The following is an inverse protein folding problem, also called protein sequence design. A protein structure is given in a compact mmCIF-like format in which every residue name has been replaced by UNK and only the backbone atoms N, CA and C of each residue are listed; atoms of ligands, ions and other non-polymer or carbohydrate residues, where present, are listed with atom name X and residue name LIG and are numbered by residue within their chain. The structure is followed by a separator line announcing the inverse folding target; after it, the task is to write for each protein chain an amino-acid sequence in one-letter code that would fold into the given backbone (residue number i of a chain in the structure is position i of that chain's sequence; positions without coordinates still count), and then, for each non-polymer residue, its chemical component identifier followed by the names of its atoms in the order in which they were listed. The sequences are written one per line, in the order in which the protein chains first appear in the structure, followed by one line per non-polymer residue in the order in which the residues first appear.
data_IF_277655984650
#
_entry.id   IF_277655984650
#
_cell.length_a   1.000
_cell.length_b   1.000
_cell.length_c   1.000
_cell.angle_alpha   90.00
_cell.angle_beta   90.00
_cell.angle_gamma   90.00
#
_symmetry.space_group_name_H-M   'P 1'
#
loop_
_entity.id
_entity.type
_entity.pdbx_description
1 polymer ?
#
# COMPACT_ATOMS: atom_id res chain seq x y z
N UNK A 1 -17.94 -15.33 -8.12
CA UNK A 1 -17.10 -15.07 -8.98
C UNK A 1 -16.34 -14.22 -7.88
N UNK A 2 -14.65 -14.72 -7.57
CA UNK A 2 -13.79 -14.17 -6.53
C UNK A 2 -12.77 -13.07 -7.50
N UNK A 3 -12.45 -12.13 -6.37
CA UNK A 3 -11.73 -10.94 -6.75
C UNK A 3 -10.11 -11.43 -6.43
N UNK A 4 -8.98 -10.88 -7.14
CA UNK A 4 -7.61 -11.47 -6.66
C UNK A 4 -6.85 -10.61 -6.89
N UNK A 5 -5.97 -9.61 -5.66
CA UNK A 5 -4.99 -8.86 -5.75
C UNK A 5 -3.53 -9.61 -5.55
N UNK A 6 -3.03 -9.77 -6.60
CA UNK A 6 -1.59 -10.16 -6.99
C UNK A 6 -0.50 -9.20 -6.59
N UNK A 7 -0.49 -8.82 -5.35
CA UNK A 7 1.19 -7.43 -4.90
C UNK A 7 2.22 -8.45 -5.24
N UNK A 8 3.42 -7.33 -4.50
CA UNK A 8 4.39 -8.48 -4.99
C UNK A 8 4.92 -9.25 -3.71
N UNK A 9 4.45 -9.10 -2.60
CA UNK A 9 4.58 -9.72 -0.87
C UNK A 9 3.74 -10.68 -0.93
N UNK A 10 2.28 -10.59 -1.34
CA UNK A 10 1.39 -11.02 -0.91
C UNK A 10 0.30 -11.23 -2.25
N UNK A 11 -0.77 -12.45 -1.79
CA UNK A 11 -1.58 -12.79 -2.77
C UNK A 11 -2.96 -12.30 -2.08
N UNK A 12 -3.75 -11.76 -1.98
CA UNK A 12 -5.22 -11.71 -1.50
C UNK A 12 -6.27 -11.94 -2.28
N UNK A 13 -6.94 -12.95 -1.84
CA UNK A 13 -8.47 -13.60 -2.75
C UNK A 13 -9.37 -13.01 -1.29
N UNK A 14 -10.63 -12.31 -2.42
CA UNK A 14 -11.69 -11.85 -1.85
C UNK A 14 -13.02 -13.30 -2.63
N UNK A 15 -13.44 -14.05 -1.44
CA UNK A 15 -14.74 -14.80 -2.44
C UNK A 15 -16.40 -14.47 -1.56
N UNK A 16 -16.98 -15.27 -1.92
CA UNK A 16 -18.48 -15.69 -0.55
C UNK A 16 -18.18 -15.87 0.51
N UNK A 17 -17.04 -16.42 1.02
CA UNK A 17 -16.67 -16.68 2.25
C UNK A 17 -15.93 -15.69 3.30
N UNK A 18 -15.41 -14.55 2.45
CA UNK A 18 -14.70 -13.60 3.01
C UNK A 18 -12.70 -12.90 2.30
N UNK A 19 -12.28 -12.67 3.21
CA UNK A 19 -10.43 -12.50 2.68
C UNK A 19 -9.79 -13.30 3.18
N UNK A 20 -8.92 -13.69 2.20
CA UNK A 20 -7.90 -14.58 2.34
C UNK A 20 -6.80 -13.69 1.83
N UNK A 21 -5.33 -14.31 2.73
CA UNK A 21 -4.26 -13.29 2.58
C UNK A 21 -3.21 -14.63 2.65
N UNK A 22 -2.73 -14.68 1.75
CA UNK A 22 -1.09 -15.37 1.86
C UNK A 22 0.13 -14.79 1.16
N UNK A 23 1.08 -14.71 2.12
CA UNK A 23 2.53 -15.00 1.85
C UNK A 23 2.59 -15.39 0.30
N UNK A 24 3.17 -14.49 -0.36
CA UNK A 24 3.43 -14.92 -1.95
C UNK A 24 4.52 -13.70 -2.38
N UNK A 25 6.01 -13.76 -1.64
CA UNK A 25 7.08 -12.96 -2.37
C UNK A 25 7.34 -13.13 -3.89
N UNK A 26 6.89 -13.07 -5.06
CA UNK A 26 7.03 -13.11 -6.10
C UNK A 26 8.61 -12.91 -6.52
N UNK A 27 9.28 -11.73 -5.80
CA UNK A 27 10.73 -12.18 -5.94
C UNK A 27 11.66 -12.71 -5.44
N UNK A 28 11.27 -14.51 -5.09
CA UNK A 28 11.55 -15.47 -4.29
C UNK A 28 11.12 -16.45 -5.53
N UNK A 29 10.41 -16.47 -6.52
CA UNK A 29 9.87 -17.44 -6.74
C UNK A 29 8.85 -17.93 -6.73
N UNK A 30 7.96 -17.31 -5.96
CA UNK A 30 6.68 -17.88 -5.27
C UNK A 30 5.67 -18.48 -5.81
N UNK A 31 5.58 -19.66 -5.41
CA UNK A 31 4.25 -21.04 -6.48
C UNK A 31 2.97 -20.00 -6.43
N UNK A 32 2.50 -19.27 -7.10
CA UNK A 32 1.33 -18.74 -7.19
C UNK A 32 0.81 -19.60 -7.57
N UNK A 33 0.47 -20.19 -8.41
CA UNK A 33 -0.30 -21.32 -9.01
C UNK A 33 -0.79 -22.76 -8.28
N UNK A 34 0.27 -22.69 -7.08
CA UNK A 34 -0.07 -23.81 -6.13
C UNK A 34 -0.99 -23.04 -5.41
N UNK A 35 -0.82 -21.86 -4.52
CA UNK A 35 -1.58 -20.79 -3.52
C UNK A 35 -2.85 -20.63 -4.25
N UNK A 36 -3.23 -20.52 -5.34
CA UNK A 36 -4.43 -20.34 -6.84
C UNK A 36 -5.09 -21.93 -6.44
N UNK A 37 -4.43 -23.28 -6.41
CA UNK A 37 -5.33 -24.33 -6.47
C UNK A 37 -6.57 -24.43 -5.75
N UNK A 38 -6.29 -23.86 -4.39
CA UNK A 38 -7.53 -23.80 -3.67
C UNK A 38 -8.77 -23.12 -3.71
N UNK A 39 -8.81 -22.27 -4.85
CA UNK A 39 -9.60 -21.30 -5.68
C UNK A 39 -9.94 -21.76 -7.30
N UNK A 40 -9.43 -22.46 -7.29
CA UNK A 40 -9.63 -23.24 -8.86
C UNK A 40 -11.49 -23.77 -9.56
N UNK A 41 -11.77 -23.72 -10.60
CA UNK A 41 -13.01 -23.52 -11.19
C UNK A 41 -14.10 -22.81 -10.41
N UNK A 42 -13.72 -21.66 -9.74
CA UNK A 42 -14.16 -20.24 -10.13
C UNK A 42 -14.18 -19.16 -11.16
N UNK A 43 -15.03 -18.43 -11.32
CA UNK A 43 -14.71 -17.17 -12.34
C UNK A 43 -14.00 -16.65 -11.63
N UNK A 44 -12.95 -15.76 -12.17
CA UNK A 44 -12.13 -14.66 -11.18
C UNK A 44 -11.79 -14.04 -12.19
N UNK A 45 -12.01 -12.57 -11.38
CA UNK A 45 -11.03 -11.17 -11.58
C UNK A 45 -9.81 -10.72 -11.06
N UNK A 46 -9.16 -10.16 -11.60
CA UNK A 46 -7.71 -10.24 -10.53
C UNK A 46 -6.71 -8.45 -11.18
N UNK A 47 -6.29 -8.23 -10.53
CA UNK A 47 -5.75 -7.25 -10.56
C UNK A 47 -4.41 -7.49 -9.99
N UNK A 48 -3.57 -6.44 -10.25
CA UNK A 48 -1.91 -6.75 -10.27
C UNK A 48 -1.40 -5.47 -9.44
N UNK A 49 -0.19 -5.55 -8.70
CA UNK A 49 0.85 -4.62 -8.31
C UNK A 49 2.08 -5.07 -8.32
N UNK A 50 2.12 -6.54 -8.16
CA UNK A 50 3.94 -7.75 -8.29
C UNK A 50 4.93 -7.69 -9.63
N UNK A 51 4.03 -6.82 -10.94
CA UNK A 51 4.83 -6.97 -11.99
C UNK A 51 6.21 -6.60 -12.24
N UNK A 52 6.64 -5.82 -11.01
CA UNK A 52 8.04 -5.01 -11.03
C UNK A 52 8.55 -5.81 -10.04
N UNK A 53 8.53 -6.63 -9.39
CA UNK A 53 9.09 -8.08 -8.72
C UNK A 53 10.91 -7.91 -9.30
N UNK A 54 11.71 -7.97 -8.27
CA UNK A 54 13.10 -7.99 -8.69
C UNK A 54 13.45 -9.25 -9.67
N UNK A 55 12.66 -10.34 -9.75
CA UNK A 55 12.99 -11.46 -10.50
C UNK A 55 12.37 -11.42 -11.81
N UNK A 56 12.23 -10.22 -11.92
CA UNK A 56 11.36 -10.13 -13.83
C UNK A 56 12.23 -8.98 -14.46
N UNK A 57 12.78 -9.26 -15.59
CA UNK A 57 13.80 -8.69 -16.77
C UNK A 57 12.61 -7.19 -16.88
N UNK A 58 11.68 -7.36 -16.95
CA UNK A 58 10.81 -6.03 -17.62
C UNK A 58 9.52 -6.45 -17.19
N UNK A 59 8.61 -4.99 -16.65
CA UNK A 59 7.37 -5.23 -16.41
C UNK A 59 6.32 -6.07 -17.25
N UNK A 60 6.63 -5.90 -18.71
CA UNK A 60 5.90 -7.02 -19.23
C UNK A 60 6.20 -8.46 -18.96
N UNK A 61 7.16 -9.04 -18.58
CA UNK A 61 7.46 -10.23 -18.55
C UNK A 61 7.39 -10.61 -16.78
N UNK A 62 7.17 -9.92 -15.99
CA UNK A 62 6.39 -9.79 -14.89
C UNK A 62 4.96 -10.21 -15.06
N UNK A 63 4.25 -9.24 -16.16
CA UNK A 63 2.74 -9.24 -16.35
C UNK A 63 2.19 -10.54 -16.86
N UNK A 64 3.01 -11.33 -18.21
CA UNK A 64 3.14 -12.14 -18.36
C UNK A 64 3.02 -13.43 -17.62
N UNK A 65 4.16 -13.37 -16.45
CA UNK A 65 4.21 -14.63 -15.84
C UNK A 65 3.18 -14.69 -15.08
N UNK A 66 2.85 -13.65 -14.69
CA UNK A 66 1.64 -13.74 -13.47
C UNK A 66 0.03 -13.96 -14.11
N UNK A 67 -0.02 -13.91 -15.43
CA UNK A 67 -1.15 -14.21 -16.34
C UNK A 67 -1.16 -15.55 -16.85
N UNK A 68 -0.02 -15.73 -17.14
CA UNK A 68 0.41 -17.36 -17.11
C UNK A 68 -0.34 -18.28 -16.03
N UNK A 69 0.85 -17.81 -14.98
CA UNK A 69 0.37 -18.81 -13.68
C UNK A 69 -1.40 -18.70 -13.46
N UNK A 70 -1.68 -17.70 -13.17
CA UNK A 70 -3.27 -17.63 -12.88
C UNK A 70 -4.21 -18.44 -13.95
N UNK A 71 -4.03 -18.21 -15.62
CA UNK A 71 -4.86 -18.84 -16.50
C UNK A 71 -4.50 -20.53 -16.66
N UNK A 72 -3.30 -20.87 -15.97
CA UNK A 72 -2.78 -22.27 -16.02
C UNK A 72 -4.04 -22.54 -14.82
N UNK A 73 -4.52 -22.40 -13.88
CA UNK A 73 -5.60 -22.82 -12.68
C UNK A 73 -6.66 -22.33 -12.95
N UNK A 74 -6.82 -21.28 -13.07
CA UNK A 74 -8.11 -20.52 -13.87
C UNK A 74 -8.15 -19.95 -15.22
N UNK A 75 -8.29 -20.67 -15.99
CA UNK A 75 -8.02 -20.41 -17.77
C UNK A 75 -9.37 -19.26 -17.99
N UNK A 76 -10.49 -19.03 -17.50
CA UNK A 76 -11.54 -18.50 -17.59
C UNK A 76 -11.15 -16.31 -16.97
N UNK A 77 -9.85 -16.43 -15.59
CA UNK A 77 -10.11 -15.39 -15.43
C UNK A 77 -9.43 -14.02 -16.44
N UNK A 78 -10.00 -12.91 -15.94
CA UNK A 78 -10.20 -11.84 -16.50
C UNK A 78 -9.35 -10.87 -15.33
N UNK A 79 -8.91 -9.89 -15.94
CA UNK A 79 -7.41 -9.15 -16.10
C UNK A 79 -8.32 -7.67 -15.62
N UNK A 80 -7.96 -7.26 -14.48
CA UNK A 80 -8.13 -5.42 -14.72
C UNK A 80 -6.89 -4.44 -14.99
N UNK A 81 -7.15 -3.73 -16.01
CA UNK A 81 -5.97 -2.50 -16.38
C UNK A 81 -6.63 -1.75 -16.14
N UNK A 82 -5.28 -1.04 -16.07
CA UNK A 82 -5.57 0.85 -16.16
C UNK A 82 -6.11 1.49 -16.72
N UNK A 83 -6.21 1.06 -18.02
CA UNK A 83 -7.72 1.58 -19.04
C UNK A 83 -8.63 1.92 -18.58
N UNK A 84 -9.02 0.82 -17.41
CA UNK A 84 -10.69 0.67 -16.69
C UNK A 84 -11.05 -0.79 -17.88
N UNK A 85 -10.40 -1.47 -18.16
CA UNK A 85 -10.81 -2.24 -18.58
C UNK A 85 -10.48 -3.53 -18.49
N UNK A 86 -11.16 -4.96 -18.72
CA UNK A 86 -11.01 -6.20 -18.62
C UNK A 86 -10.15 -7.09 -19.70
N UNK A 87 -8.93 -7.47 -19.32
CA UNK A 87 -8.38 -8.32 -20.69
C UNK A 87 -8.13 -9.68 -20.33
N UNK A 88 -8.15 -10.76 -21.09
CA UNK A 88 -7.88 -11.50 -21.14
C UNK A 88 -6.22 -12.25 -21.66
N UNK A 89 -5.33 -11.54 -21.70
CA UNK A 89 -4.00 -11.70 -22.42
C UNK A 89 -3.75 -10.75 -21.70
N UNK A 90 -1.52 -11.05 -21.59
CA UNK A 90 -1.01 -9.98 -20.83
C UNK A 90 -0.61 -8.64 -22.22
N UNK A 91 -1.32 -7.62 -21.93
CA UNK A 91 -1.47 -6.35 -21.91
C UNK A 91 -0.55 -5.50 -21.55
N UNK A 92 0.30 -4.28 -21.67
CA UNK A 92 0.79 -3.64 -20.66
C UNK A 92 0.14 -2.56 -19.83
N UNK A 93 -1.32 -2.37 -20.05
CA UNK A 93 -1.82 -1.61 -19.39
C UNK A 93 -2.75 -2.51 -18.36
N UNK A 94 -2.41 -3.74 -17.79
CA UNK A 94 -2.55 -4.60 -16.59
C UNK A 94 -1.46 -3.93 -15.59
N UNK A 95 -0.48 -3.16 -15.51
CA UNK A 95 0.55 -2.76 -14.76
C UNK A 95 0.30 -2.19 -13.72
N UNK A 96 0.27 -2.73 -12.07
CA UNK A 96 -0.06 -1.53 -11.37
C UNK A 96 -1.48 -1.08 -10.91
N UNK A 97 -2.88 -1.73 -11.79
CA UNK A 97 -3.76 -1.70 -12.01
C UNK A 97 -5.06 -1.65 -10.54
N UNK A 98 -4.53 -2.07 -8.92
CA UNK A 98 -4.78 -2.00 -8.18
C UNK A 98 -5.43 -0.92 -7.10
N UNK A 99 -4.94 0.43 -7.48
CA UNK A 99 -5.64 1.17 -7.00
C UNK A 99 -6.54 1.91 -7.97
N UNK A 100 -6.55 1.58 -8.93
CA UNK A 100 -7.30 2.09 -10.03
C UNK A 100 -8.90 1.36 -9.95
N UNK A 101 -8.50 0.01 -9.62
CA UNK A 101 -9.52 -1.40 -9.23
C UNK A 101 -10.30 -0.34 -8.06
N UNK A 102 -9.99 0.09 -7.30
CA UNK A 102 -10.66 0.32 -5.96
C UNK A 102 -11.23 1.96 -6.13
N UNK A 103 -10.45 2.64 -6.87
CA UNK A 103 -11.06 3.58 -7.49
C UNK A 103 -12.71 3.87 -8.00
N UNK A 104 -12.42 2.75 -9.36
CA UNK A 104 -13.85 2.40 -9.67
C UNK A 104 -14.67 1.77 -9.36
N UNK A 105 -14.58 1.00 -8.08
CA UNK A 105 -15.24 0.31 -7.49
C UNK A 105 -15.87 1.69 -6.77
N UNK A 106 -15.39 2.46 -5.60
CA UNK A 106 -15.58 3.64 -4.76
C UNK A 106 -16.37 4.64 -5.34
N UNK A 107 -15.73 4.92 -6.70
CA UNK A 107 -16.58 6.32 -7.27
C UNK A 107 -17.76 6.83 -7.24
N UNK A 108 -18.75 5.61 -7.37
CA UNK A 108 -19.99 5.98 -7.51
C UNK A 108 -20.80 5.87 -6.22
N UNK A 109 -20.70 5.92 -5.05
CA UNK A 109 -20.87 5.73 -3.27
C UNK A 109 -19.68 7.00 -2.78
N UNK A 110 -18.92 7.44 -3.74
CA UNK A 110 -17.97 8.50 -2.76
C UNK A 110 -17.18 9.48 -3.84
N UNK A 111 -18.23 9.53 -4.93
CA UNK A 111 -17.74 10.56 -5.48
C UNK A 111 -17.17 11.77 -4.52
N UNK A 112 -17.79 12.55 -3.86
CA UNK A 112 -17.28 13.61 -3.20
C UNK A 112 -15.85 13.04 -1.95
N UNK A 113 -15.19 12.16 -2.75
CA UNK A 113 -14.38 11.62 -1.65
C UNK A 113 -13.14 11.87 -2.55
N UNK A 114 -11.91 11.83 -1.64
CA UNK A 114 -10.61 11.72 -1.85
C UNK A 114 -10.20 10.07 -1.01
N UNK A 115 -9.95 9.37 -1.91
CA UNK A 115 -9.16 7.74 -0.54
C UNK A 115 -7.84 8.26 -0.71
N UNK A 116 -7.43 8.02 0.45
CA UNK A 116 -6.03 7.76 1.05
C UNK A 116 -5.58 6.36 1.59
N UNK A 117 -5.26 5.76 0.48
CA UNK A 117 -4.93 4.20 1.44
C UNK A 117 -3.62 4.02 1.25
N UNK A 118 -2.92 4.47 2.49
CA UNK A 118 -1.84 3.77 3.31
C UNK A 118 -1.43 2.23 3.61
N UNK A 119 -0.76 1.81 2.90
CA UNK A 119 -0.44 0.44 3.37
C UNK A 119 1.48 0.88 4.33
N UNK A 120 1.99 -0.24 3.88
CA UNK A 120 3.19 -0.83 4.83
C UNK A 120 4.22 -0.06 3.71
N UNK A 121 3.92 0.41 3.02
CA UNK A 121 5.20 0.48 1.92
C UNK A 121 4.81 2.12 1.59
N UNK A 122 3.90 2.45 0.58
CA UNK A 122 3.57 3.63 -0.22
C UNK A 122 1.66 3.95 0.26
N UNK A 123 1.88 5.25 0.08
CA UNK A 123 0.16 5.69 0.20
C UNK A 123 -0.02 6.17 -0.68
N UNK A 124 -1.36 5.82 -1.36
CA UNK A 124 -2.27 6.32 -2.88
C UNK A 124 -2.93 7.34 -2.39
N UNK A 125 -3.12 7.96 -3.33
CA UNK A 125 -4.26 9.50 -3.11
C UNK A 125 -4.78 9.50 -4.31
N UNK A 126 -5.89 9.43 -4.22
CA UNK A 126 -6.96 9.33 -5.48
C UNK A 126 -8.44 10.07 -5.14
N UNK A 127 -8.59 10.93 -5.83
CA UNK A 127 -9.52 11.83 -6.35
C UNK A 127 -10.88 10.87 -7.05
N UNK A 128 -11.78 10.71 -5.90
CA UNK A 128 -12.85 9.39 -6.49
C UNK A 128 -13.88 10.23 -7.97
N UNK A 129 -14.00 11.28 -7.32
CA UNK A 129 -14.95 11.89 -8.63
C UNK A 129 -14.13 12.59 -10.24
N UNK A 130 -12.78 12.44 -10.05
CA UNK A 130 -11.87 12.31 -11.11
C UNK A 130 -11.11 11.16 -12.02
N UNK A 131 -11.73 10.27 -11.91
CA UNK A 131 -11.57 8.77 -12.42
C UNK A 131 -11.33 9.30 -13.77
N UNK A 132 -12.21 9.67 -14.49
CA UNK A 132 -10.67 9.63 -16.29
C UNK A 132 -10.00 10.07 -16.49
N UNK A 133 -9.33 11.09 -15.31
CA UNK A 133 -8.03 12.12 -15.09
C UNK A 133 -7.49 10.47 -14.86
N UNK A 134 -7.69 9.37 -13.81
CA UNK A 134 -7.17 8.74 -13.30
C UNK A 134 -7.00 7.25 -14.62
N UNK A 135 -7.26 7.24 -15.55
CA UNK A 135 -7.10 6.15 -16.66
C UNK A 135 -5.48 6.57 -17.18
N UNK A 136 -5.15 5.07 -17.43
CA UNK A 136 -3.60 4.92 -17.80
C UNK A 136 -2.67 5.57 -17.34
N UNK A 137 -2.80 6.09 -16.08
CA UNK A 137 -1.81 6.55 -15.22
C UNK A 137 -0.74 5.90 -14.98
N UNK A 138 0.35 5.74 -15.31
CA UNK A 138 1.58 5.50 -14.65
C UNK A 138 2.02 5.69 -13.18
N UNK A 139 2.74 4.88 -12.30
CA UNK A 139 3.57 4.86 -11.38
C UNK A 139 3.93 6.17 -11.47
N UNK A 140 5.20 6.38 -12.59
CA UNK A 140 5.70 7.31 -12.55
C UNK A 140 5.00 8.84 -12.78
N UNK A 141 3.66 8.82 -13.44
CA UNK A 141 2.80 9.70 -13.85
C UNK A 141 2.57 10.04 -12.10
N UNK A 142 1.88 9.09 -11.03
CA UNK A 142 1.37 9.40 -10.31
C UNK A 142 2.04 9.92 -9.00
N UNK A 143 3.35 9.35 -9.28
CA UNK A 143 4.65 10.17 -8.46
C UNK A 143 4.29 11.62 -8.78
N UNK A 144 4.75 11.87 -10.12
CA UNK A 144 4.22 13.05 -10.75
C UNK A 144 3.66 13.76 -10.07
N UNK A 145 2.27 13.85 -9.93
CA UNK A 145 0.97 14.15 -9.61
C UNK A 145 0.69 14.25 -8.31
N UNK A 146 1.49 13.58 -7.30
CA UNK A 146 1.34 13.09 -6.37
C UNK A 146 0.38 12.35 -5.63
N UNK A 147 -0.10 11.58 -6.55
CA UNK A 147 -1.20 10.45 -6.68
C UNK A 147 -0.62 9.24 -5.57
N UNK A 148 0.79 9.35 -5.60
CA UNK A 148 1.37 8.27 -5.17
C UNK A 148 2.50 8.57 -4.64
N UNK A 149 1.78 8.59 -3.05
CA UNK A 149 3.49 8.90 -2.13
C UNK A 149 4.62 7.87 -1.44
N UNK A 150 5.72 7.44 -1.84
CA UNK A 150 6.25 6.71 -1.28
C UNK A 150 6.86 6.55 -0.08
N UNK A 151 6.15 6.41 0.67
CA UNK A 151 6.24 6.06 2.10
C UNK A 151 4.64 5.57 2.76
N UNK A 152 4.90 4.61 3.87
CA UNK A 152 3.86 3.64 4.51
C UNK A 152 4.64 3.72 5.83
N UNK A 153 3.20 2.78 6.59
CA UNK A 153 3.36 2.48 8.20
C UNK A 153 5.05 1.69 8.61
N UNK A 154 5.16 0.56 7.52
CA UNK A 154 5.63 -0.26 8.27
C UNK A 154 7.90 0.24 7.17
N UNK A 155 7.84 0.11 6.01
CA UNK A 155 8.67 -0.35 5.23
C UNK A 155 10.10 0.64 4.71
N UNK A 156 9.20 2.04 5.15
CA UNK A 156 10.31 3.21 4.90
C UNK A 156 11.73 3.73 5.52
N UNK A 157 12.71 3.72 5.16
CA UNK A 157 14.14 3.88 5.76
C UNK A 157 13.62 5.50 5.85
N UNK A 158 14.24 5.47 7.67
CA UNK A 158 13.84 7.03 8.53
C UNK A 158 14.48 8.00 7.25
N UNK A 159 15.80 7.54 7.07
CA UNK A 159 17.22 8.45 6.15
C UNK A 159 16.59 8.93 5.21
N UNK A 160 15.10 8.26 4.72
CA UNK A 160 14.58 8.98 3.08
C UNK A 160 13.37 10.47 3.22
N UNK A 161 13.27 10.49 4.39
CA UNK A 161 12.10 11.42 5.04
C UNK A 161 13.01 12.64 5.38
N UNK A 162 13.96 11.94 6.54
CA UNK A 162 14.47 12.80 7.23
C UNK A 162 15.87 13.37 7.12
N UNK A 163 17.03 14.56 6.76
CA UNK A 163 18.36 14.69 6.37
C UNK A 163 18.88 14.78 7.23
N UNK A 164 18.06 15.45 8.62
CA UNK A 164 18.78 15.97 10.00
C UNK A 164 17.88 15.63 10.97
N UNK A 165 18.05 15.58 12.34
CA UNK A 165 16.48 15.80 13.84
C UNK A 165 17.50 16.45 14.35
N UNK A 166 16.50 17.39 14.85
CA UNK A 166 17.01 18.06 16.40
C UNK A 166 17.33 17.15 18.20
N UNK A 167 18.06 16.95 18.05
CA UNK A 167 18.80 15.97 19.39
C UNK A 167 19.27 17.08 19.97
N UNK A 168 19.24 17.06 21.40
CA UNK A 168 19.35 17.85 22.65
C UNK A 168 19.42 19.36 22.26
N UNK A 169 18.42 19.80 21.47
CA UNK A 169 18.57 21.08 20.61
C UNK A 169 19.95 21.30 19.70
N UNK A 170 20.20 20.65 19.25
CA UNK A 170 20.78 20.37 18.33
C UNK A 170 20.69 20.18 16.84
N UNK A 171 21.04 20.72 15.98
CA UNK A 171 20.24 19.31 14.87
C UNK A 171 22.03 18.72 14.27
N UNK A 172 21.45 17.47 14.07
CA UNK A 172 22.07 16.42 13.73
C UNK A 172 21.59 15.63 12.45
N UNK A 173 22.87 15.76 11.89
CA UNK A 173 22.43 15.03 10.56
C UNK A 173 21.84 13.60 10.72
N UNK A 174 21.62 12.99 9.70
CA UNK A 174 21.40 11.64 10.28
C UNK A 174 22.47 10.99 8.94
N UNK A 175 22.29 9.28 9.04
CA UNK A 175 22.83 8.04 8.47
C UNK A 175 21.97 7.84 7.47
N UNK A 176 22.45 7.22 6.40
CA UNK A 176 22.03 7.26 5.05
C UNK A 176 21.67 5.80 5.19
N UNK A 177 22.36 5.00 6.45
CA UNK A 177 22.24 3.53 6.07
C UNK A 177 20.61 3.11 6.65
N UNK A 178 20.72 2.31 6.08
CA UNK A 178 19.53 1.33 6.45
C UNK A 178 19.43 0.88 7.76
N UNK A 179 19.68 1.75 9.04
CA UNK A 179 19.29 1.41 10.20
C UNK A 179 17.94 1.23 11.12
N UNK A 180 16.48 1.99 10.15
CA UNK A 180 15.53 1.94 11.01
C UNK A 180 14.71 2.24 10.05
N UNK A 181 13.31 1.67 9.84
CA UNK A 181 12.13 1.29 9.43
C UNK A 181 11.21 2.51 9.69
N UNK A 182 9.97 2.83 9.05
CA UNK A 182 9.10 3.59 9.81
C UNK A 182 8.05 2.84 10.47
N UNK A 183 8.05 1.48 10.62
CA UNK A 183 7.34 0.80 11.82
C UNK A 183 8.21 1.06 12.74
N UNK A 184 9.59 1.08 13.10
CA UNK A 184 9.85 1.48 14.62
C UNK A 184 9.57 2.66 14.82
N UNK A 185 9.46 3.77 13.74
CA UNK A 185 8.95 4.85 14.41
C UNK A 185 7.53 4.82 14.91
N UNK A 186 6.62 4.30 13.95
CA UNK A 186 5.31 3.89 14.52
C UNK A 186 5.00 3.14 16.12
N UNK A 187 5.92 2.27 15.97
CA UNK A 187 6.02 1.06 17.12
C UNK A 187 5.89 1.86 18.66
N UNK A 188 7.25 2.75 18.48
CA UNK A 188 7.83 3.69 19.60
C UNK A 188 6.61 4.57 19.64
N UNK A 189 6.05 5.46 18.99
CA UNK A 189 4.68 6.27 19.42
C UNK A 189 3.60 5.83 19.35
N UNK A 190 3.36 4.40 19.38
CA UNK A 190 2.25 3.52 19.73
C UNK A 190 1.52 3.75 18.63
N UNK A 191 1.18 4.36 17.57
CA UNK A 191 0.55 4.44 16.06
C UNK A 191 0.45 3.29 15.41
N UNK A 192 1.00 1.78 15.95
CA UNK A 192 0.85 0.39 15.79
C UNK A 192 0.86 -0.43 16.53
N UNK A 193 0.30 -1.57 16.92
CA UNK A 193 0.88 -2.98 17.60
C UNK A 193 2.21 -3.47 16.89
N UNK A 194 3.42 -4.40 18.26
CA UNK A 194 3.47 -5.52 17.58
C UNK A 194 4.00 -6.05 16.59
N UNK A 195 2.19 -6.90 16.95
CA UNK A 195 1.82 -7.96 15.85
C UNK A 195 1.73 -7.28 14.40
N UNK A 196 1.27 -6.02 14.16
CA UNK A 196 0.82 -4.81 12.96
C UNK A 196 2.35 -4.66 12.62
N UNK A 197 3.38 -5.13 13.02
CA UNK A 197 4.81 -4.66 12.31
C UNK A 197 5.02 -6.08 11.78
N UNK A 198 4.28 -6.57 10.52
CA UNK A 198 4.54 -7.64 9.89
C UNK A 198 5.54 -7.79 8.95
N UNK A 199 6.67 -6.61 8.66
CA UNK A 199 7.70 -6.66 7.35
C UNK A 199 8.69 -6.90 8.62
N UNK A 200 9.81 -7.86 7.78
CA UNK A 200 11.11 -7.70 8.97
C UNK A 200 11.63 -6.38 9.13
N UNK A 201 12.55 -6.39 10.43
CA UNK A 201 13.13 -5.42 10.82
C UNK A 201 14.39 -5.23 10.13
N UNK A 202 14.83 -3.85 10.05
CA UNK A 202 16.21 -3.40 9.41
C UNK A 202 16.97 -4.11 9.38
N UNK A 203 17.49 -4.34 11.04
CA UNK A 203 18.80 -5.59 11.58
C UNK A 203 18.09 -7.17 11.61
N UNK A 204 17.06 -7.68 11.05
CA UNK A 204 16.24 -9.12 11.37
C UNK A 204 16.12 -9.09 12.87
N UNK A 205 15.95 -8.25 13.84
CA UNK A 205 16.39 -8.53 15.30
C UNK A 205 14.44 -8.28 15.63
N UNK A 206 14.34 -8.51 16.93
CA UNK A 206 12.61 -8.43 17.56
C UNK A 206 12.27 -6.97 17.24
N UNK A 207 10.61 -7.25 17.35
CA UNK A 207 10.19 -6.11 17.05
C UNK A 207 9.60 -5.81 18.02
N UNK A 208 10.30 -5.56 19.54
CA UNK A 208 9.71 -5.18 20.46
C UNK A 208 9.94 -3.34 20.39
N UNK A 209 9.37 -2.60 21.64
CA UNK A 209 9.72 -1.36 21.80
C UNK A 209 11.04 -1.08 21.98
N UNK A 210 12.14 -1.68 22.99
CA UNK A 210 13.08 -1.31 23.23
C UNK A 210 14.52 -1.94 21.94
N UNK A 211 13.99 -2.75 20.97
CA UNK A 211 14.76 -3.42 19.89
C UNK A 211 14.32 -2.04 18.95
N UNK A 212 13.42 -1.46 18.98
CA UNK A 212 13.03 -0.24 17.80
C UNK A 212 13.92 1.12 18.41
N UNK A 213 13.63 1.00 19.33
CA UNK A 213 14.32 2.62 19.89
C UNK A 213 15.82 2.14 19.46
N UNK A 214 16.77 1.05 19.68
CA UNK A 214 17.57 0.42 19.37
C UNK A 214 18.09 1.27 17.88
N UNK A 215 17.32 0.52 16.81
CA UNK A 215 17.45 0.88 15.72
C UNK A 215 16.98 2.63 15.34
N UNK A 216 16.38 2.89 15.86
CA UNK A 216 16.39 4.50 16.06
C UNK A 216 17.57 5.27 16.17
N UNK A 217 17.70 5.08 17.40
CA UNK A 217 19.32 5.61 17.66
C UNK A 217 20.58 5.69 16.82
N UNK A 218 21.08 4.39 16.23
CA UNK A 218 21.69 4.12 15.30
C UNK A 218 21.75 5.29 14.16
N UNK A 219 19.89 5.71 13.52
CA UNK A 219 20.18 6.63 12.59
C UNK A 219 20.83 7.87 12.66
N UNK A 220 21.11 8.52 14.08
CA UNK A 220 22.12 9.15 14.32
C UNK A 220 23.47 8.85 15.10
N UNK A 221 23.89 7.72 14.52
CA UNK A 221 25.30 7.03 14.68
C UNK A 221 25.24 6.74 16.07
N UNK A 222 24.25 6.82 17.11
CA UNK A 222 24.15 6.51 18.01
C UNK A 222 23.65 5.31 19.06
N UNK A 223 24.08 5.34 20.30
CA UNK A 223 22.79 4.04 21.30
C UNK A 223 22.41 4.79 21.83
N UNK A 224 21.34 3.58 22.33
CA UNK A 224 20.71 4.01 24.28
C UNK A 224 21.33 4.58 25.45
N UNK A 225 22.73 4.63 25.60
CA UNK A 225 23.57 4.46 26.49
C UNK A 225 23.83 6.25 26.44
N UNK A 226 24.11 6.80 24.95
CA UNK A 226 24.51 7.74 24.47
C UNK A 226 23.49 8.57 24.46
N UNK A 227 22.33 8.71 23.77
CA UNK A 227 20.81 9.65 23.58
C UNK A 227 19.89 9.15 24.54
N UNK A 228 19.79 7.97 25.04
CA UNK A 228 19.27 7.54 26.24
C UNK A 228 17.57 7.10 24.95
N UNK A 229 16.67 6.91 25.74
CA UNK A 229 15.14 6.29 24.99
C UNK A 229 14.75 8.21 24.65
N UNK A 230 14.65 8.90 25.37
CA UNK A 230 13.87 10.41 24.75
C UNK A 230 14.92 10.73 23.32
N UNK A 231 15.95 10.41 23.04
CA UNK A 231 16.83 11.09 22.09
C UNK A 231 16.11 9.85 20.75
N UNK A 232 16.33 8.73 20.96
CA UNK A 232 15.54 8.00 20.02
C UNK A 232 14.04 7.97 20.15
N UNK A 233 13.13 8.32 20.79
CA UNK A 233 11.93 9.20 20.73
C UNK A 233 11.91 10.09 19.79
N UNK A 234 12.72 11.45 19.95
CA UNK A 234 12.64 12.15 19.48
C UNK A 234 12.80 12.01 17.63
N UNK A 235 14.04 11.33 17.61
CA UNK A 235 14.26 10.93 15.97
C UNK A 235 12.49 10.40 15.46
N UNK A 236 12.10 9.57 16.59
CA UNK A 236 11.08 9.15 15.76
C UNK A 236 9.53 10.00 15.22
N UNK A 237 9.46 10.94 16.48
CA UNK A 237 8.72 11.83 16.16
C UNK A 237 9.04 13.30 15.21
N UNK A 238 10.42 12.77 14.42
CA UNK A 238 10.42 14.26 13.79
C UNK A 238 10.47 13.59 12.38
N UNK A 239 10.58 11.68 12.23
CA UNK A 239 10.57 11.54 11.32
C UNK A 239 8.80 11.33 10.47
N UNK A 240 7.76 10.88 12.39
CA UNK A 240 6.68 10.87 12.10
C UNK A 240 6.06 12.65 11.07
N UNK A 241 6.19 13.61 11.44
CA UNK A 241 6.07 14.81 11.78
C UNK A 241 6.64 15.04 9.93
N UNK A 242 7.82 14.94 9.93
CA UNK A 242 8.07 14.46 8.26
C UNK A 242 7.07 13.90 7.60
N UNK A 243 6.80 12.34 7.59
CA UNK A 243 6.01 11.55 6.58
C UNK A 243 4.06 12.05 6.84
N UNK A 244 3.60 12.37 8.05
CA UNK A 244 2.99 12.84 8.02
C UNK A 244 2.20 14.31 7.35
N UNK A 245 3.32 15.54 7.20
CA UNK A 245 3.45 16.83 6.33
C UNK A 245 3.41 16.12 4.41
N UNK A 246 3.70 15.04 4.60
CA UNK A 246 4.42 14.64 2.73
C UNK A 246 3.14 14.01 2.37
N UNK A 247 2.28 13.42 3.40
CA UNK A 247 1.38 12.78 2.79
C UNK A 247 -0.40 13.53 3.09
N UNK A 248 0.04 14.37 3.97
CA UNK A 248 -1.43 15.63 4.51
C UNK A 248 -1.01 16.71 3.05
N UNK A 249 0.26 17.50 2.49
CA UNK A 249 -0.09 18.16 1.44
C UNK A 249 -0.80 17.36 0.31
N UNK A 250 -0.35 16.24 0.31
CA UNK A 250 -0.67 15.30 -1.02
C UNK A 250 -2.21 15.19 -1.09
N UNK A 251 -2.91 14.88 -0.23
CA UNK A 251 -4.34 14.96 0.20
C UNK A 251 -4.82 16.66 0.25
N UNK A 252 -4.12 17.39 0.75
CA UNK A 252 -4.95 18.49 0.53
C UNK A 252 -4.75 19.38 -1.13
N UNK A 253 -3.46 18.49 -1.84
CA UNK A 253 -3.44 18.59 -3.22
C UNK A 253 -4.70 18.32 -4.33
N UNK A 254 -4.90 16.86 -3.70
CA UNK A 254 -5.98 16.35 -4.47
C UNK A 254 -7.07 16.68 -4.06
N UNK A 255 -7.50 16.94 -2.55
CA UNK A 255 -8.84 17.89 -2.29
C UNK A 255 -9.31 19.22 -3.43
N UNK A 256 -7.97 20.14 -2.98
CA UNK A 256 -7.75 21.29 -3.99
C UNK A 256 -7.84 21.49 -5.57
N UNK A 257 -7.90 19.89 -5.77
CA UNK A 257 -7.62 19.72 -7.38
C UNK A 257 -9.20 19.12 -7.95
N UNK A 258 -10.04 18.44 -6.97
CA UNK A 258 -11.05 17.93 -7.34
C UNK A 258 -12.18 18.72 -6.59
N UNK A 259 -12.16 19.23 -5.87
CA UNK A 259 -13.28 19.70 -4.71
C UNK A 259 -13.88 18.83 -3.98
N UNK A 260 -13.27 17.77 -3.65
CA UNK A 260 -13.89 16.88 -2.88
C UNK A 260 -13.86 17.32 -1.13
N UNK A 261 -15.24 17.33 -0.55
CA UNK A 261 -15.76 17.53 0.75
C UNK A 261 -15.29 16.82 1.72
N UNK A 262 -14.67 15.42 1.58
CA UNK A 262 -14.35 14.36 2.53
C UNK A 262 -13.10 13.40 1.59
N UNK A 263 -12.35 13.53 2.92
CA UNK A 263 -11.01 12.27 2.96
C UNK A 263 -11.80 11.00 3.45
N UNK A 264 -11.46 9.85 2.66
CA UNK A 264 -11.48 8.62 3.50
C UNK A 264 -10.86 7.82 3.01
N UNK A 265 -9.63 7.20 4.46
CA UNK A 265 -8.85 6.65 4.77
C UNK A 265 -8.64 4.93 4.57
N UNK A 266 -7.63 4.37 4.31
CA UNK A 266 -7.87 2.97 3.98
C UNK A 266 -6.44 2.72 4.00
N UNK A 267 -6.35 0.84 4.31
CA UNK A 267 -4.76 0.59 5.03
C UNK A 267 -4.67 0.39 6.32
N UNK A 268 -3.26 0.09 6.57
CA UNK A 268 -2.96 -0.04 7.90
C UNK A 268 -3.03 0.97 8.64
N UNK A 269 -2.63 2.30 8.14
CA UNK A 269 -2.68 3.43 8.55
C UNK A 269 -3.75 4.26 8.28
N UNK A 270 -5.04 3.60 8.17
CA UNK A 270 -6.52 4.11 7.94
C UNK A 270 -6.47 4.86 9.23
N UNK A 271 -6.92 4.19 10.66
CA UNK A 271 -7.34 5.03 11.84
C UNK A 271 -6.44 6.08 12.31
N UNK A 272 -4.87 5.87 12.19
CA UNK A 272 -3.77 7.02 12.19
C UNK A 272 -4.48 8.31 11.29
N UNK A 273 -4.78 8.50 10.23
CA UNK A 273 -4.52 9.53 9.44
C UNK A 273 -5.84 9.74 9.13
N UNK A 274 -6.96 8.78 9.71
CA UNK A 274 -8.68 9.61 9.82
C UNK A 274 -8.30 10.58 10.81
N UNK A 275 -7.84 10.47 12.14
CA UNK A 275 -7.75 11.37 13.30
C UNK A 275 -7.32 12.63 12.97
N UNK A 276 -5.67 12.07 11.89
CA UNK A 276 -5.33 13.27 11.43
C UNK A 276 -5.61 14.19 10.35
N UNK A 277 -6.68 14.10 10.01
CA UNK A 277 -7.06 14.64 8.76
C UNK A 277 -8.39 14.86 8.36
N UNK A 278 -9.20 14.54 10.02
CA UNK A 278 -10.33 14.66 10.39
C UNK A 278 -11.40 14.34 9.53
N UNK A 279 -10.84 12.57 8.40
CA UNK A 279 -11.55 11.49 7.60
C UNK A 279 -12.48 10.93 8.38
N UNK A 280 -12.81 9.75 7.58
CA UNK A 280 -13.37 8.65 8.30
C UNK A 280 -12.84 7.40 7.51
N UNK A 281 -12.67 6.46 8.29
CA UNK A 281 -11.95 5.09 7.70
C UNK A 281 -13.13 4.23 6.75
N UNK A 282 -12.42 3.78 5.51
CA UNK A 282 -13.43 2.65 4.84
C UNK A 282 -13.90 1.81 5.70
N UNK A 283 -13.18 1.16 6.72
CA UNK A 283 -13.86 -0.07 7.19
C UNK A 283 -15.15 0.43 7.95
N UNK A 284 -15.13 1.72 8.64
CA UNK A 284 -16.33 1.81 8.98
C UNK A 284 -17.67 2.08 8.21
N UNK A 285 -17.26 1.78 7.08
CA UNK A 285 -18.45 2.28 5.51
C UNK A 285 -18.68 0.79 4.90
N UNK A 286 -17.66 -0.09 4.69
CA UNK A 286 -17.31 -1.28 4.25
C UNK A 286 -16.80 -2.45 4.38
N UNK A 287 -16.41 -2.51 5.97
CA UNK A 287 -15.94 -3.93 6.55
C UNK A 287 -15.13 -4.23 6.84
N UNK A 288 -14.76 -5.34 6.87
CA UNK A 288 -13.34 -6.17 7.07
C UNK A 288 -12.40 -6.02 5.51
N UNK A 289 -13.69 -6.19 4.47
CA UNK A 289 -13.09 -6.23 2.91
C UNK A 289 -12.00 -4.98 3.16
N UNK A 290 -11.94 -4.16 3.46
CA UNK A 290 -11.14 -3.11 3.60
C UNK A 290 -9.64 -3.51 3.32
N UNK A 291 -9.04 -4.62 3.92
CA UNK A 291 -7.56 -4.95 4.59
C UNK A 291 -7.05 -5.59 3.20
N UNK A 292 -8.70 -5.89 2.06
CA UNK A 292 -8.02 -6.41 0.83
C UNK A 292 -8.47 -6.00 -0.62
N UNK A 293 -9.05 -4.54 -0.35
CA UNK A 293 -9.50 -3.47 -0.86
C UNK A 293 -9.14 -3.90 -2.45
N UNK A 294 -8.33 -3.96 -3.26
CA UNK A 294 -7.91 -4.03 -4.12
C UNK A 294 -8.74 -5.49 -5.32
N UNK A 295 -9.08 -6.51 -4.75
CA UNK A 295 -9.30 -7.46 -4.46
C UNK A 295 -11.06 -8.02 -4.16
N UNK A 296 -11.11 -7.02 -3.46
CA UNK A 296 -12.86 -6.85 -3.02
C UNK A 296 -13.36 -5.96 -4.35
N UNK A 297 -12.42 -5.15 -4.80
CA UNK A 297 -12.73 -3.71 -5.99
C UNK A 297 -12.85 -4.07 -6.75
N UNK A 298 -11.99 -5.03 -6.86
CA UNK A 298 -12.02 -5.71 -8.70
C UNK A 298 -12.95 -6.91 -8.68
N UNK A 299 -13.51 -7.90 -7.46
CA UNK A 299 -14.84 -8.56 -8.19
C UNK A 299 -15.72 -7.60 -8.21
N UNK A 300 -16.29 -6.52 -7.24
CA UNK A 300 -17.34 -5.46 -7.42
C UNK A 300 -17.54 -5.12 -8.99
N UNK A 301 -16.53 -4.54 -9.38
CA UNK A 301 -16.19 -4.26 -10.52
C UNK A 301 -16.31 -4.95 -11.93
N UNK A 302 -16.13 -6.56 -11.38
CA UNK A 302 -16.56 -7.79 -12.84
C UNK A 302 -17.77 -7.75 -12.26
N UNK A 303 -18.77 -8.12 -11.22
CA UNK A 303 -19.87 -8.16 -11.23
C UNK A 303 -20.53 -7.33 -12.14
N UNK A 304 -20.69 -6.17 -11.77
CA UNK A 304 -21.11 -4.94 -12.36
C UNK A 304 -21.39 -4.86 -14.14
N UNK A 305 -20.03 -5.06 -14.68
CA UNK A 305 -20.13 -5.49 -15.88
C UNK A 305 -20.82 -6.77 -16.26
N UNK A 306 -20.89 -8.07 -15.94
CA UNK A 306 -21.36 -9.00 -15.95
C UNK A 306 -23.18 -9.15 -15.82
N UNK A 307 -23.33 -8.15 -14.89
CA UNK A 307 -25.21 -8.40 -14.75
C UNK A 307 -25.97 -7.25 -15.63
N UNK A 308 -24.72 -5.94 -16.35
CA UNK A 308 -25.38 -5.28 -17.20
C UNK A 308 -25.39 -5.48 -18.72
N UNK A 309 -25.59 -6.78 -18.91
CA UNK A 309 -25.81 -7.64 -20.19
C UNK A 309 -27.49 -8.21 -20.27
#
# INVERSE_FOLDING_TARGET
MIGIDIGGANLKVVDDTGVHIHYCPLWQGAPLADLLKPYAGKPAAVVMSGELADCFASKMDGIRWIVGAVQEVIPGAVFYGTDAAFHTRPVPALAAANWLASADCLRENYADAVLLDVGSTTADVVPLNRFEDLRGLTDTRRLQEQYLVYTGMLRTNVATLVSSVMLDGTATPVSTEYFAASGDAHLVLGHIAPEDYTSPAPDNGEKTLDAALRRLARVVCADIDEIGRDGALDVARQFWDAQRTLIARAVEQAVSRSGAGRVITAGIGANLFARELGGVTLEEEIGEVSDALPAYAVREVALRHSGGT
#
